data_IF_304752695954
#
_entry.id   IF_304752695954
#
_cell.length_a   1.000
_cell.length_b   1.000
_cell.length_c   1.000
_cell.angle_alpha   90.00
_cell.angle_beta   90.00
_cell.angle_gamma   90.00
#
_symmetry.space_group_name_H-M   'P 1'
#
loop_
_entity.id
_entity.type
_entity.pdbx_description
1 polymer ?
#
# COMPACT_ATOMS: atom_id res chain seq x y z
N UNK A 1 8.86 15.24 -4.30
CA UNK A 1 8.26 14.04 -5.15
C UNK A 1 8.22 13.07 -4.45
N UNK A 2 6.94 12.10 -4.62
CA UNK A 2 7.02 10.80 -4.47
C UNK A 2 7.54 9.50 -5.10
N UNK A 3 7.34 8.73 -5.19
CA UNK A 3 7.79 7.53 -5.98
C UNK A 3 6.81 6.43 -5.30
N UNK A 4 6.24 5.49 -6.12
CA UNK A 4 5.69 4.60 -5.09
C UNK A 4 6.07 3.06 -6.40
N UNK A 5 6.52 2.31 -5.49
CA UNK A 5 7.26 0.75 -6.05
C UNK A 5 6.17 -0.42 -5.87
N UNK A 6 5.40 -1.03 -7.19
CA UNK A 6 4.71 -2.27 -7.47
C UNK A 6 5.49 -2.71 -8.15
N UNK A 7 5.93 -3.89 -7.52
CA UNK A 7 7.15 -5.16 -8.13
C UNK A 7 5.98 -6.11 -8.87
N UNK A 8 4.53 -6.21 -8.33
CA UNK A 8 3.79 -7.24 -8.68
C UNK A 8 2.23 -6.28 -9.16
N UNK A 9 2.69 -5.72 -9.53
CA UNK A 9 1.63 -5.10 -10.59
C UNK A 9 0.50 -5.61 -11.24
N UNK A 10 -1.04 -5.50 -11.55
CA UNK A 10 -1.99 -5.90 -12.03
C UNK A 10 -2.92 -4.84 -12.64
N UNK A 11 -3.77 -5.42 -13.74
CA UNK A 11 -4.79 -5.20 -13.74
C UNK A 11 -6.12 -5.96 -13.27
N UNK A 12 -6.65 -4.71 -11.90
CA UNK A 12 -8.23 -5.02 -11.30
C UNK A 12 -9.16 -4.95 -12.03
N UNK A 13 -9.66 -5.97 -12.40
CA UNK A 13 -11.64 -6.04 -12.54
C UNK A 13 -12.65 -6.62 -11.93
N UNK A 14 -13.05 -5.26 -11.73
CA UNK A 14 -14.72 -5.69 -10.81
C UNK A 14 -15.64 -6.39 -11.79
N UNK A 15 -16.15 -7.45 -11.92
CA UNK A 15 -17.38 -7.56 -12.62
C UNK A 15 -18.70 -7.50 -11.57
N UNK A 16 -19.52 -6.63 -11.95
CA UNK A 16 -20.37 -6.66 -11.11
C UNK A 16 -21.79 -7.55 -11.52
N UNK A 17 -21.90 -8.27 -11.07
CA UNK A 17 -23.24 -9.32 -11.47
C UNK A 17 -24.48 -8.71 -10.85
N UNK A 18 -25.90 -9.08 -11.58
CA UNK A 18 -27.66 -8.47 -11.51
C UNK A 18 -27.84 -9.91 -10.37
N UNK A 19 -27.18 -10.96 -10.28
CA UNK A 19 -27.30 -12.26 -9.77
C UNK A 19 -26.72 -12.59 -9.01
N UNK A 20 -26.69 -13.86 -7.64
CA UNK A 20 -25.64 -15.06 -7.35
C UNK A 20 -25.60 -15.65 -8.36
N UNK A 21 -24.11 -15.55 -7.97
CA UNK A 21 -23.11 -16.44 -8.99
C UNK A 21 -23.56 -18.26 -8.62
N UNK A 22 -23.49 -18.70 -9.54
CA UNK A 22 -24.03 -19.66 -9.53
C UNK A 22 -22.77 -20.82 -10.67
N UNK A 23 -21.89 -21.89 -9.66
CA UNK A 23 -21.34 -22.95 -10.57
C UNK A 23 -22.08 -23.53 -11.30
N UNK A 24 -21.16 -23.96 -12.49
CA UNK A 24 -21.26 -24.98 -13.35
C UNK A 24 -22.31 -23.87 -14.65
N UNK A 25 -22.41 -22.77 -14.59
CA UNK A 25 -23.40 -22.08 -15.42
C UNK A 25 -22.88 -21.08 -16.22
N UNK A 26 -23.29 -20.69 -17.38
CA UNK A 26 -22.57 -19.40 -18.11
C UNK A 26 -23.56 -18.24 -17.68
N UNK A 27 -22.45 -17.46 -17.07
CA UNK A 27 -23.81 -15.88 -16.63
C UNK A 27 -22.68 -14.44 -16.99
N UNK A 28 -23.56 -13.96 -17.32
CA UNK A 28 -23.23 -12.59 -17.95
C UNK A 28 -22.92 -11.53 -16.86
N UNK A 29 -21.44 -11.00 -16.98
CA UNK A 29 -21.40 -9.70 -16.13
C UNK A 29 -21.95 -8.50 -16.72
N UNK A 30 -22.54 -7.72 -15.78
CA UNK A 30 -23.63 -6.69 -16.19
C UNK A 30 -22.76 -5.77 -16.15
N UNK A 31 -21.66 -5.27 -15.69
CA UNK A 31 -20.71 -4.23 -15.52
C UNK A 31 -19.47 -4.39 -15.27
N UNK A 32 -18.24 -3.91 -16.21
CA UNK A 32 -17.15 -4.14 -15.55
C UNK A 32 -16.10 -3.00 -15.46
N UNK A 33 -15.37 -2.90 -14.46
CA UNK A 33 -14.45 -1.55 -14.18
C UNK A 33 -13.11 -2.33 -14.14
N UNK A 34 -12.59 -1.73 -14.55
CA UNK A 34 -11.11 -1.82 -14.60
C UNK A 34 -10.31 -0.65 -14.18
N UNK A 35 -8.75 -1.68 -13.23
CA UNK A 35 -7.81 -0.10 -12.99
C UNK A 35 -6.15 -0.58 -12.80
N UNK A 36 -5.59 -0.07 -12.94
CA UNK A 36 -4.11 -0.28 -12.58
C UNK A 36 -4.30 -0.69 -10.86
N UNK A 37 -3.80 -1.96 -10.36
CA UNK A 37 -3.85 -2.46 -9.06
C UNK A 37 -2.82 -2.94 -8.94
N UNK A 38 -2.59 -3.30 -7.65
CA UNK A 38 -1.58 -3.31 -6.45
C UNK A 38 -1.45 -2.45 -6.16
N UNK A 39 -0.91 -2.63 -4.70
CA UNK A 39 -0.68 -1.97 -3.29
C UNK A 39 -0.06 -0.74 -3.31
N UNK A 40 0.89 -0.23 -4.35
CA UNK A 40 1.68 0.57 -4.46
C UNK A 40 0.70 1.56 -5.66
N UNK A 41 -0.05 1.12 -5.94
CA UNK A 41 -0.72 1.95 -7.21
C UNK A 41 -1.56 2.30 -6.86
N UNK A 42 -1.99 1.89 -5.56
CA UNK A 42 -3.65 2.33 -5.11
C UNK A 42 -2.52 3.60 -4.68
N UNK A 43 -1.68 3.50 -3.36
CA UNK A 43 -0.39 4.68 -2.65
C UNK A 43 -0.42 5.68 -3.54
N UNK A 44 -0.05 5.48 -4.95
CA UNK A 44 -0.06 6.44 -6.09
C UNK A 44 -1.66 7.57 -6.14
N UNK A 45 -1.92 6.21 -6.55
CA UNK A 45 -3.83 7.29 -7.11
C UNK A 45 -3.73 8.16 -5.29
N UNK A 46 -3.88 7.54 -3.96
CA UNK A 46 -4.30 8.18 -2.96
C UNK A 46 -2.80 9.29 -2.69
N UNK A 47 -2.07 9.08 -3.54
CA UNK A 47 -0.90 10.44 -3.18
C UNK A 47 -1.84 11.31 -4.02
N UNK A 48 -1.84 11.21 -5.24
CA UNK A 48 -2.46 12.47 -6.33
C UNK A 48 -3.73 12.56 -5.77
N UNK A 49 -4.85 12.13 -5.21
CA UNK A 49 -5.65 12.49 -4.47
C UNK A 49 -5.70 13.22 -3.57
N UNK A 50 -4.56 13.37 -2.68
CA UNK A 50 -4.11 14.55 -1.61
C UNK A 50 -3.33 15.62 -2.01
N UNK A 51 -3.17 15.53 -3.19
CA UNK A 51 -2.91 17.22 -4.39
C UNK A 51 -1.33 16.91 -4.15
N UNK A 52 -0.81 15.76 -4.39
CA UNK A 52 0.84 15.84 -4.20
C UNK A 52 0.96 14.91 -5.81
N UNK A 53 2.13 15.49 -6.50
CA UNK A 53 2.56 14.06 -7.58
C UNK A 53 3.42 13.37 -7.09
N UNK A 54 2.57 12.20 -7.90
CA UNK A 54 4.18 10.95 -7.79
C UNK A 54 3.90 10.34 -9.77
N UNK A 55 5.39 9.49 -8.98
CA UNK A 55 6.11 8.19 -10.22
C UNK A 55 5.26 6.82 -9.48
N UNK A 56 4.92 6.03 -10.52
CA UNK A 56 4.99 4.88 -10.48
C UNK A 56 5.75 4.23 -10.98
N UNK A 57 6.32 2.98 -9.84
CA UNK A 57 7.41 2.16 -11.10
C UNK A 57 6.86 1.04 -10.36
N UNK A 58 7.54 -0.19 -10.57
CA UNK A 58 7.78 -1.33 -10.79
C UNK A 58 7.69 -2.31 -12.04
N UNK A 59 7.36 -3.37 -12.21
CA UNK A 59 7.59 -4.20 -12.98
C UNK A 59 6.39 -4.67 -13.78
N UNK A 60 6.02 -4.47 -15.11
CA UNK A 60 4.97 -4.86 -15.74
C UNK A 60 5.50 -5.47 -17.32
N UNK A 61 4.53 -6.58 -18.01
CA UNK A 61 5.24 -7.01 -19.51
C UNK A 61 3.98 -7.07 -20.21
N UNK A 62 4.02 -7.18 -21.12
CA UNK A 62 2.99 -7.66 -22.08
C UNK A 62 1.63 -7.02 -22.68
N UNK A 63 0.78 -7.46 -23.44
CA UNK A 63 -0.23 -6.37 -23.23
C UNK A 63 -0.89 -5.63 -22.61
N UNK A 64 -0.69 -6.61 -21.11
CA UNK A 64 -1.54 -6.09 -20.27
C UNK A 64 -0.92 -4.71 -19.22
N UNK A 65 0.53 -5.05 -19.14
CA UNK A 65 1.47 -4.18 -19.17
C UNK A 65 1.25 -2.97 -19.70
N UNK A 66 0.86 -2.85 -21.03
CA UNK A 66 0.63 -1.48 -21.65
C UNK A 66 -0.92 -1.15 -21.24
N UNK A 67 -1.60 -1.98 -21.09
CA UNK A 67 -3.01 -1.58 -20.64
C UNK A 67 -2.85 -1.19 -19.58
N UNK A 68 -2.20 -0.96 -18.14
CA UNK A 68 -2.02 -1.11 -16.92
C UNK A 68 -0.97 0.64 -17.35
N UNK A 69 -0.49 0.65 -18.14
CA UNK A 69 1.12 2.03 -18.25
C UNK A 69 -1.10 3.05 -18.91
N UNK A 70 -1.98 2.44 -19.56
CA UNK A 70 -2.96 3.42 -20.15
C UNK A 70 -4.13 3.80 -19.48
N UNK A 71 -4.12 2.60 -18.17
CA UNK A 71 -5.28 3.12 -16.93
C UNK A 71 -4.58 4.31 -15.94
N UNK A 72 -3.30 4.21 -15.78
CA UNK A 72 -2.19 5.55 -15.10
C UNK A 72 -2.23 6.72 -15.64
N UNK A 73 -2.27 6.84 -17.04
CA UNK A 73 -2.46 8.13 -17.96
C UNK A 73 -3.82 7.93 -17.92
N UNK A 74 -4.64 7.37 -17.75
CA UNK A 74 -6.41 7.69 -17.45
C UNK A 74 -6.38 8.52 -15.87
N UNK A 75 -5.60 7.87 -15.24
CA UNK A 75 -5.44 8.64 -13.94
C UNK A 75 -5.06 9.88 -13.87
N UNK A 76 -3.71 10.18 -14.65
CA UNK A 76 -3.11 11.32 -14.73
C UNK A 76 -2.05 11.12 -13.67
N UNK A 77 -1.58 9.84 -13.83
CA UNK A 77 -0.57 9.39 -12.77
C UNK A 77 1.05 9.40 -13.58
N UNK A 78 2.08 9.88 -13.37
CA UNK A 78 2.94 9.55 -14.26
C UNK A 78 3.43 8.30 -13.47
N UNK A 79 4.16 7.62 -15.10
CA UNK A 79 4.67 6.41 -14.44
C UNK A 79 6.07 5.66 -15.27
N UNK A 80 7.20 5.09 -14.41
CA UNK A 80 8.27 4.58 -15.11
C UNK A 80 8.73 2.98 -14.85
N UNK A 81 8.19 2.07 -16.01
CA UNK A 81 8.26 0.68 -15.28
C UNK A 81 9.44 0.06 -15.67
N UNK A 82 9.93 -0.86 -15.26
CA UNK A 82 10.66 -2.13 -16.15
C UNK A 82 10.00 -2.89 -16.88
N UNK A 83 10.46 -3.68 -17.80
CA UNK A 83 9.51 -4.39 -18.51
C UNK A 83 10.47 -5.89 -18.31
N UNK A 84 9.19 -6.68 -18.44
CA UNK A 84 9.55 -8.15 -18.19
C UNK A 84 8.82 -8.80 -19.73
N UNK A 85 9.18 -10.03 -19.87
CA UNK A 85 8.76 -10.70 -21.09
C UNK A 85 7.66 -11.35 -20.57
N UNK A 86 7.58 -11.52 -19.09
CA UNK A 86 5.85 -12.21 -18.84
C UNK A 86 4.71 -11.01 -18.82
N UNK A 87 3.56 -11.33 -18.54
CA UNK A 87 2.69 -11.18 -18.96
C UNK A 87 1.89 -10.64 -17.50
N UNK A 88 2.00 -9.28 -17.41
CA UNK A 88 1.03 -8.49 -16.26
C UNK A 88 0.07 -9.39 -15.41
N UNK A 89 0.01 -9.39 -14.43
CA UNK A 89 -1.33 -10.19 -13.76
C UNK A 89 -2.70 -9.73 -13.30
N UNK A 90 -3.47 -10.35 -14.32
CA UNK A 90 -4.99 -9.79 -13.63
C UNK A 90 -5.51 -10.25 -12.56
N UNK A 91 -6.65 -9.16 -11.51
CA UNK A 91 -7.11 -9.65 -10.33
C UNK A 91 -8.51 -9.69 -10.44
N UNK A 92 -9.57 -10.62 -10.43
CA UNK A 92 -10.77 -10.66 -10.56
C UNK A 92 -11.46 -10.72 -9.45
N UNK A 93 -12.53 -9.13 -9.30
CA UNK A 93 -13.22 -9.00 -7.86
C UNK A 93 -14.62 -9.79 -8.56
N UNK A 94 -15.18 -10.10 -8.28
CA UNK A 94 -16.54 -10.70 -8.57
C UNK A 94 -17.88 -10.07 -7.30
N UNK A 95 -18.60 -9.14 -8.07
CA UNK A 95 -19.28 -8.30 -6.55
C UNK A 95 -20.60 -9.10 -7.43
N UNK A 96 -21.52 -9.97 -6.61
CA UNK A 96 -22.54 -10.14 -6.55
C UNK A 96 -23.62 -10.54 -5.27
N UNK A 97 -24.91 -10.02 -5.47
CA UNK A 97 -25.92 -10.07 -4.08
C UNK A 97 -26.02 -11.07 -3.32
N UNK A 98 -25.58 -12.35 -3.78
CA UNK A 98 -25.20 -13.79 -2.69
C UNK A 98 -24.62 -13.29 -1.82
N UNK A 99 -23.34 -13.40 -2.66
CA UNK A 99 -21.85 -13.73 -1.92
C UNK A 99 -21.18 -12.51 -1.60
N UNK A 100 -21.35 -11.06 -1.99
CA UNK A 100 -20.84 -10.13 -1.86
C UNK A 100 -19.78 -9.87 -3.02
N UNK A 101 -18.61 -9.73 -2.27
CA UNK A 101 -17.16 -9.83 -2.76
C UNK A 101 -16.54 -11.31 -3.03
N UNK A 102 -16.38 -11.98 -4.28
CA UNK A 102 -15.15 -13.01 -4.52
C UNK A 102 -14.30 -12.65 -5.24
N UNK A 103 -12.97 -12.99 -4.57
CA UNK A 103 -11.63 -12.24 -5.38
C UNK A 103 -10.56 -13.50 -5.78
N UNK A 104 -10.61 -13.47 -7.69
CA UNK A 104 -9.35 -14.45 -8.19
C UNK A 104 -8.30 -14.12 -8.27
N UNK A 105 -7.08 -14.11 -7.54
CA UNK A 105 -6.10 -13.51 -7.61
C UNK A 105 -4.59 -13.89 -8.46
N UNK A 106 -4.57 -13.84 -9.66
CA UNK A 106 -3.31 -14.11 -10.22
C UNK A 106 -1.85 -14.01 -9.19
N UNK A 107 -0.79 -15.26 -9.50
CA UNK A 107 0.38 -15.11 -8.97
C UNK A 107 1.17 -13.90 -9.49
N UNK A 108 0.56 -13.75 -10.72
CA UNK A 108 1.74 -13.11 -11.57
C UNK A 108 2.98 -14.16 -12.22
N UNK A 109 3.74 -13.40 -13.34
CA UNK A 109 4.88 -14.23 -14.04
C UNK A 109 5.91 -14.78 -13.19
N UNK A 110 6.89 -15.30 -13.84
CA UNK A 110 7.88 -15.37 -13.24
C UNK A 110 9.23 -14.25 -13.59
N UNK A 111 9.66 -13.51 -13.13
CA UNK A 111 10.64 -12.68 -13.27
C UNK A 111 12.27 -13.62 -13.32
N UNK A 112 13.07 -13.35 -14.25
CA UNK A 112 14.26 -13.63 -14.58
C UNK A 112 15.74 -12.75 -13.36
N UNK A 113 16.97 -13.68 -13.30
CA UNK A 113 17.42 -12.68 -12.87
C UNK A 113 17.83 -11.45 -13.67
N UNK A 114 18.07 -11.64 -15.01
CA UNK A 114 18.62 -11.10 -15.98
C UNK A 114 17.41 -9.91 -15.81
N UNK A 115 16.24 -9.86 -15.77
CA UNK A 115 15.07 -9.03 -15.52
C UNK A 115 14.85 -8.13 -14.31
N UNK A 116 15.21 -8.72 -13.04
CA UNK A 116 15.73 -8.68 -11.47
C UNK A 116 16.78 -7.34 -12.13
N UNK A 117 17.64 -7.65 -12.35
CA UNK A 117 19.48 -6.97 -12.49
C UNK A 117 18.82 -5.61 -13.42
N UNK A 118 18.59 -5.71 -14.35
CA UNK A 118 17.88 -4.52 -15.14
C UNK A 118 17.39 -3.80 -14.55
N UNK A 119 16.26 -3.83 -14.00
CA UNK A 119 15.10 -3.21 -12.81
C UNK A 119 16.26 -2.46 -12.05
N UNK A 120 17.06 -3.39 -10.93
CA UNK A 120 17.86 -2.89 -10.08
C UNK A 120 19.16 -1.65 -10.83
N UNK A 121 19.50 -1.81 -12.08
CA UNK A 121 20.55 -0.94 -12.42
C UNK A 121 19.70 0.11 -12.62
N UNK A 122 18.56 0.60 -13.42
CA UNK A 122 17.40 1.63 -13.42
C UNK A 122 16.74 2.20 -12.13
N UNK A 123 16.47 1.72 -11.38
CA UNK A 123 16.03 2.23 -10.14
C UNK A 123 16.64 3.06 -9.67
N UNK A 124 18.15 3.74 -9.48
CA UNK A 124 18.59 4.64 -9.25
C UNK A 124 18.33 5.83 -9.87
N UNK A 125 17.79 5.93 -11.03
CA UNK A 125 17.81 6.70 -12.03
C UNK A 125 16.16 7.22 -11.95
N UNK A 126 15.55 6.00 -12.12
CA UNK A 126 14.17 6.27 -11.81
C UNK A 126 13.64 7.04 -10.58
N UNK A 127 14.27 6.90 -9.03
CA UNK A 127 13.79 7.62 -8.00
C UNK A 127 14.48 8.69 -7.39
N UNK A 128 15.82 9.52 -8.65
CA UNK A 128 16.52 10.22 -8.47
C UNK A 128 15.67 12.00 -8.10
N UNK A 129 14.83 12.23 -8.38
CA UNK A 129 14.11 13.42 -8.48
C UNK A 129 12.72 13.35 -7.06
N UNK A 130 13.19 12.17 -6.32
CA UNK A 130 11.85 11.68 -5.10
C UNK A 130 12.56 12.10 -3.29
N UNK A 131 11.96 12.70 -3.31
CA UNK A 131 12.15 12.92 -1.47
C UNK A 131 11.85 11.45 -0.65
N UNK A 132 10.49 10.85 -0.67
CA UNK A 132 9.95 9.89 -0.19
C UNK A 132 9.63 8.57 -1.64
N UNK A 133 10.13 7.59 -1.03
CA UNK A 133 9.87 6.22 -1.75
C UNK A 133 8.52 5.20 -1.10
N UNK A 134 7.81 4.85 -1.92
CA UNK A 134 6.75 3.84 -1.10
C UNK A 134 7.60 2.44 -1.80
N UNK A 135 7.46 1.64 -0.97
CA UNK A 135 7.82 0.02 -1.40
C UNK A 135 5.75 -0.96 -0.90
N UNK A 136 5.18 -1.23 -1.62
CA UNK A 136 4.09 -1.62 -1.29
C UNK A 136 3.94 -2.85 -1.70
N UNK A 137 3.20 -4.06 -1.20
CA UNK A 137 2.72 -5.61 -2.00
C UNK A 137 3.54 -6.40 -1.57
N UNK A 138 3.29 -7.32 -2.14
CA UNK A 138 4.22 -8.79 -2.85
C UNK A 138 5.35 -8.26 -4.05
N UNK A 139 6.80 -9.04 -4.07
CA UNK A 139 7.07 -9.36 -5.40
C UNK A 139 6.72 -10.70 -6.18
N UNK A 140 6.86 -10.48 -7.18
CA UNK A 140 6.27 -12.08 -8.32
C UNK A 140 7.30 -12.95 -8.34
N UNK A 141 6.94 -13.78 -8.64
CA UNK A 141 8.33 -15.28 -8.24
C UNK A 141 9.28 -15.17 -9.34
N UNK A 142 10.29 -15.72 -8.95
CA UNK A 142 11.58 -15.69 -9.67
C UNK A 142 12.50 -14.30 -8.76
N UNK A 143 12.02 -13.52 -8.41
CA UNK A 143 13.07 -12.35 -7.40
C UNK A 143 13.03 -13.32 -6.42
N UNK A 144 14.69 -12.42 -5.98
CA UNK A 144 14.92 -12.81 -4.20
C UNK A 144 14.04 -12.23 -3.42
N UNK A 145 14.42 -13.37 -2.44
CA UNK A 145 13.54 -12.53 -1.48
C UNK A 145 13.97 -11.52 -0.38
N UNK A 146 14.93 -10.77 -0.84
CA UNK A 146 16.16 -9.92 -0.62
C UNK A 146 15.84 -8.44 -1.61
N UNK A 147 15.02 -9.03 -2.61
CA UNK A 147 14.72 -7.74 -3.15
C UNK A 147 14.56 -6.15 -2.69
N UNK A 148 13.59 -6.18 -1.59
CA UNK A 148 13.27 -5.23 -0.57
C UNK A 148 14.62 -4.35 0.25
N UNK A 149 15.51 -5.15 0.19
CA UNK A 149 16.38 -5.05 1.08
C UNK A 149 16.78 -4.32 0.09
N UNK A 150 17.75 -4.64 -1.03
CA UNK A 150 18.18 -4.17 -2.51
C UNK A 150 18.03 -2.94 -2.46
N UNK A 151 16.51 -2.70 -2.74
CA UNK A 151 15.79 -1.50 -3.17
C UNK A 151 15.92 -0.08 -2.08
N UNK A 152 15.55 -0.70 -0.81
CA UNK A 152 16.01 0.33 0.48
C UNK A 152 16.82 0.94 0.46
N UNK A 153 18.00 -0.61 0.15
CA UNK A 153 19.41 0.15 0.26
C UNK A 153 19.89 1.55 -0.63
N UNK A 154 19.39 1.52 -1.73
CA UNK A 154 19.26 2.32 -3.43
C UNK A 154 18.95 3.26 -2.94
N UNK A 155 17.37 3.48 -2.05
CA UNK A 155 16.85 4.72 -2.02
C UNK A 155 17.57 5.51 -0.44
N UNK A 156 17.82 4.75 0.33
CA UNK A 156 18.68 5.24 1.61
C UNK A 156 20.21 6.06 1.21
N UNK A 157 20.88 5.20 0.50
CA UNK A 157 22.72 5.64 -0.54
C UNK A 157 22.28 6.69 -1.04
N UNK A 158 20.93 7.30 -1.95
CA UNK A 158 21.03 8.65 -2.13
C UNK A 158 20.17 9.49 -0.72
N UNK A 159 20.14 8.95 0.05
CA UNK A 159 19.62 10.15 1.35
C UNK A 159 17.93 10.40 1.29
N UNK A 160 17.07 9.54 0.96
CA UNK A 160 16.05 9.80 0.30
C UNK A 160 15.01 8.81 1.46
N UNK A 161 14.08 9.11 1.98
CA UNK A 161 13.06 8.35 2.92
C UNK A 161 12.27 7.42 2.19
N UNK A 162 11.99 6.19 3.02
CA UNK A 162 11.24 4.98 2.47
C UNK A 162 10.40 4.50 3.27
N UNK A 163 9.27 4.41 2.89
CA UNK A 163 7.81 3.21 3.62
C UNK A 163 7.84 1.78 3.02
N UNK A 164 7.95 1.36 3.71
CA UNK A 164 7.97 -0.33 3.37
C UNK A 164 6.61 -0.84 4.15
N UNK A 165 5.70 -0.96 3.12
CA UNK A 165 4.18 -1.99 3.19
C UNK A 165 4.19 -3.42 2.94
N UNK A 166 4.46 -4.33 3.44
CA UNK A 166 4.68 -5.41 2.78
C UNK A 166 4.56 -6.57 4.23
N UNK A 167 4.18 -8.18 3.28
CA UNK A 167 4.11 -8.92 4.87
C UNK A 167 5.19 -10.09 4.38
N UNK A 168 5.10 -10.88 5.52
CA UNK A 168 6.09 -12.26 5.90
C UNK A 168 7.16 -12.25 5.26
N UNK A 169 8.01 -12.94 4.69
CA UNK A 169 9.64 -12.75 4.63
C UNK A 169 9.93 -11.70 4.35
N UNK A 170 9.52 -10.93 3.07
CA UNK A 170 10.04 -9.71 2.61
C UNK A 170 9.69 -8.58 3.39
N UNK A 171 8.93 -8.46 4.59
CA UNK A 171 9.05 -7.46 5.43
C UNK A 171 10.18 -8.30 6.66
N UNK A 172 10.59 -9.04 6.97
CA UNK A 172 11.28 -9.37 8.14
C UNK A 172 12.84 -9.08 7.40
N UNK A 173 13.34 -9.39 6.03
CA UNK A 173 14.58 -9.46 5.43
C UNK A 173 14.26 -7.40 5.54
N UNK A 174 13.17 -7.15 5.28
CA UNK A 174 13.23 -5.33 4.70
C UNK A 174 13.50 -4.94 5.94
N UNK A 175 12.94 -5.20 6.84
CA UNK A 175 13.04 -4.58 8.16
C UNK A 175 14.94 -4.55 8.59
N UNK A 176 15.85 -5.44 8.30
CA UNK A 176 17.17 -5.59 8.22
C UNK A 176 18.05 -4.37 7.46
N UNK A 177 17.14 -3.52 6.21
CA UNK A 177 17.68 -2.50 5.73
C UNK A 177 17.26 -0.98 6.35
N UNK A 178 16.47 -1.00 7.68
CA UNK A 178 15.82 -0.17 8.60
C UNK A 178 14.99 1.19 7.14
N UNK A 179 14.12 1.00 7.07
CA UNK A 179 13.51 1.86 6.31
C UNK A 179 12.84 2.45 7.56
N UNK A 180 12.62 4.06 7.16
CA UNK A 180 12.15 5.42 7.65
C UNK A 180 10.81 4.99 8.06
N UNK A 181 10.13 4.42 7.70
CA UNK A 181 8.42 3.96 8.20
C UNK A 181 8.26 2.40 8.06
N UNK A 182 7.48 1.66 8.74
CA UNK A 182 6.59 0.72 8.20
C UNK A 182 5.26 0.39 8.58
N UNK A 183 4.42 -0.50 8.13
CA UNK A 183 2.74 -0.04 8.32
C UNK A 183 2.69 -1.82 8.43
N UNK A 184 2.96 -2.32 9.13
CA UNK A 184 2.24 -3.55 9.60
C UNK A 184 0.71 -3.68 10.20
N UNK A 185 -0.12 -4.42 10.11
CA UNK A 185 -1.08 -4.76 10.79
C UNK A 185 -1.24 -5.92 11.67
N UNK A 186 -2.05 -5.91 12.83
CA UNK A 186 -1.80 -7.32 13.98
C UNK A 186 -1.63 -8.15 13.27
N UNK A 187 -2.38 -8.95 11.94
CA UNK A 187 -2.00 -10.14 11.38
C UNK A 187 -0.22 -10.33 10.64
N UNK A 188 -0.02 -9.24 10.58
CA UNK A 188 1.73 -9.03 9.70
C UNK A 188 2.97 -9.09 11.06
N UNK A 189 2.17 -8.68 12.21
CA UNK A 189 3.06 -8.31 13.46
C UNK A 189 3.06 -9.77 14.29
N UNK A 190 2.00 -10.68 14.15
CA UNK A 190 1.61 -12.04 14.47
C UNK A 190 2.69 -12.94 13.85
N UNK A 191 2.60 -12.87 11.94
CA UNK A 191 3.23 -13.35 11.07
C UNK A 191 4.84 -13.45 11.45
N UNK A 192 5.07 -12.04 11.93
CA UNK A 192 6.60 -11.79 11.91
C UNK A 192 7.14 -12.34 13.38
N UNK A 193 6.44 -12.24 14.28
CA UNK A 193 7.42 -12.64 15.80
C UNK A 193 6.79 -14.32 16.15
N UNK A 194 5.97 -14.38 15.34
CA UNK A 194 5.26 -16.09 15.47
C UNK A 194 4.77 -16.07 16.42
N UNK A 195 3.18 -15.14 16.86
CA UNK A 195 3.10 -15.28 17.87
C UNK A 195 1.28 -14.56 17.67
N UNK A 196 0.48 -14.92 18.64
CA UNK A 196 -0.91 -14.32 18.96
C UNK A 196 -1.21 -13.19 20.36
N UNK A 197 -1.66 -12.15 18.72
CA UNK A 197 -1.85 -10.83 19.74
C UNK A 197 -3.49 -10.93 20.65
N UNK A 198 -3.24 -10.95 21.72
CA UNK A 198 -4.76 -10.97 22.64
C UNK A 198 -5.22 -9.48 23.23
N UNK A 199 -4.47 -8.73 22.68
CA UNK A 199 -5.01 -7.64 24.10
C UNK A 199 -4.00 -6.28 22.98
N UNK A 200 -4.59 -5.00 23.26
CA UNK A 200 -3.56 -3.77 22.65
C UNK A 200 -2.45 -3.61 23.22
N UNK A 201 -2.00 -3.75 24.24
CA UNK A 201 -0.72 -3.36 25.05
C UNK A 201 -0.01 -4.77 24.38
N UNK A 202 -0.24 -5.66 23.70
CA UNK A 202 0.59 -6.53 23.30
C UNK A 202 0.89 -5.89 21.98
N UNK A 203 0.21 -5.22 20.66
CA UNK A 203 0.52 -4.60 19.90
C UNK A 203 1.28 -3.41 20.67
N UNK A 204 1.04 -2.34 21.21
CA UNK A 204 2.05 -1.50 21.94
C UNK A 204 3.48 -2.25 21.39
N UNK A 205 3.40 -3.29 22.82
CA UNK A 205 4.88 -3.92 23.23
C UNK A 205 5.75 -4.20 21.21
N UNK A 206 5.07 -4.91 20.96
CA UNK A 206 5.91 -5.34 19.59
C UNK A 206 5.82 -4.08 18.35
N UNK A 207 5.46 -3.03 18.63
CA UNK A 207 5.23 -1.91 18.35
C UNK A 207 6.68 -1.52 18.37
N UNK A 208 6.75 -0.90 20.36
CA UNK A 208 8.27 -1.03 20.12
C UNK A 208 9.03 -1.87 19.90
N UNK A 209 9.21 -2.95 20.07
CA UNK A 209 10.02 -4.48 19.84
C UNK A 209 10.74 -3.93 18.38
N UNK A 210 10.13 -3.16 17.08
CA UNK A 210 10.38 -2.90 16.06
C UNK A 210 11.24 -1.79 15.74
N UNK A 211 10.29 -0.72 16.43
CA UNK A 211 11.10 0.28 16.64
C UNK A 211 12.72 0.38 17.51
N UNK A 212 12.40 -0.08 18.58
CA UNK A 212 13.96 -0.12 19.57
C UNK A 212 14.89 -1.50 18.69
N UNK A 213 14.48 -2.59 18.39
CA UNK A 213 15.09 -3.81 18.19
C UNK A 213 15.95 -3.71 16.35
N UNK A 214 15.09 -3.34 15.71
CA UNK A 214 14.98 -2.60 14.05
C UNK A 214 15.07 -1.15 14.24
N UNK A 215 15.42 -0.21 14.75
CA UNK A 215 15.60 0.67 14.62
C UNK A 215 15.07 1.54 13.49
N UNK A 216 13.88 0.95 13.32
CA UNK A 216 12.80 2.08 12.64
C UNK A 216 12.13 3.57 13.14
N UNK A 217 12.59 4.35 12.72
CA UNK A 217 12.13 5.94 13.15
C UNK A 217 10.87 6.13 13.32
N UNK A 218 9.84 5.48 12.29
CA UNK A 218 8.13 5.57 12.38
C UNK A 218 7.64 3.83 12.41
N UNK A 219 6.54 3.48 13.36
CA UNK A 219 6.91 2.33 13.24
C UNK A 219 4.98 2.46 13.31
N UNK A 220 4.34 2.12 12.41
CA UNK A 220 2.78 2.58 12.47
C UNK A 220 2.01 1.27 12.41
N UNK A 221 0.86 1.31 13.07
CA UNK A 221 0.21 -0.21 13.41
C UNK A 221 -0.78 0.00 12.79
N UNK A 222 -1.94 -0.65 11.90
CA UNK A 222 -2.81 -0.25 11.52
C UNK A 222 -3.78 -1.47 12.65
N UNK A 223 -5.05 -0.47 13.31
CA UNK A 223 -6.19 -1.32 13.87
C UNK A 223 -7.49 -1.53 13.32
N UNK A 224 -7.86 -1.44 12.39
CA UNK A 224 -9.30 -1.35 11.26
C UNK A 224 -9.71 -0.34 11.92
N UNK A 225 -11.03 -0.67 12.36
CA UNK A 225 -11.87 0.19 12.99
C UNK A 225 -11.54 1.33 13.96
N UNK A 226 -10.43 0.79 14.75
CA UNK A 226 -10.05 1.58 15.97
C UNK A 226 -8.43 2.75 15.22
N UNK A 227 -8.65 2.58 13.99
CA UNK A 227 -7.57 3.80 13.39
C UNK A 227 -6.17 2.77 13.53
N UNK A 228 -5.29 3.83 14.24
CA UNK A 228 -3.80 3.40 14.11
C UNK A 228 -2.89 3.61 15.18
N UNK A 229 -2.33 2.90 15.76
CA UNK A 229 -0.68 3.14 16.77
C UNK A 229 0.08 4.25 15.85
N UNK A 230 1.07 4.73 16.62
CA UNK A 230 2.47 5.47 16.08
C UNK A 230 3.29 5.35 16.78
N UNK A 231 4.81 4.85 16.48
CA UNK A 231 5.37 4.65 17.43
C UNK A 231 6.99 5.35 17.02
N UNK A 232 7.43 6.08 17.55
CA UNK A 232 8.39 6.85 17.20
C UNK A 232 9.22 7.76 18.18
N UNK A 233 10.08 8.89 18.21
CA UNK A 233 11.44 9.08 18.89
C UNK A 233 9.92 10.39 19.93
N UNK A 234 8.86 10.53 19.28
CA UNK A 234 8.55 11.81 20.32
C UNK A 234 7.57 11.24 21.34
N UNK A 235 7.14 9.69 21.02
CA UNK A 235 6.57 9.28 22.21
C UNK A 235 5.10 7.88 21.06
N UNK A 236 4.39 7.38 21.66
CA UNK A 236 3.54 6.48 21.18
C UNK A 236 2.01 7.03 21.10
N UNK A 237 1.43 7.44 20.19
CA UNK A 237 0.13 8.10 19.70
C UNK A 237 -0.90 6.58 19.39
N UNK A 238 -2.23 6.92 19.71
CA UNK A 238 -3.54 6.55 18.75
C UNK A 238 -4.25 7.23 18.24
N UNK A 239 -4.57 7.49 16.95
CA UNK A 239 -5.16 8.16 15.69
C UNK A 239 -6.29 7.01 16.01
N UNK A 240 -7.67 7.73 16.37
CA UNK A 240 -8.71 7.25 15.93
C UNK A 240 -10.00 7.65 15.51
N UNK A 241 -10.29 7.49 14.02
CA UNK A 241 -11.45 7.76 13.64
C UNK A 241 -12.43 8.18 14.22
N UNK A 242 -13.31 8.96 13.50
CA UNK A 242 -15.42 8.94 13.88
C UNK A 242 -15.78 7.73 13.69
N UNK A 243 -16.82 7.20 14.37
CA UNK A 243 -17.59 6.55 13.30
C UNK A 243 -18.25 7.05 12.34
N UNK A 244 -17.82 5.76 11.13
CA UNK A 244 -18.58 6.19 9.67
C UNK A 244 -19.72 5.22 9.31
N UNK A 245 -20.22 5.02 7.79
CA UNK A 245 -20.83 4.40 7.64
C UNK A 245 -19.56 3.45 6.85
N UNK A 246 -18.71 2.68 6.21
CA UNK A 246 -18.18 2.04 5.96
C UNK A 246 -19.12 1.08 4.78
N UNK A 247 -18.39 1.49 3.65
CA UNK A 247 -18.73 0.81 2.11
C UNK A 247 -17.64 0.30 1.30
N UNK A 248 -16.20 0.05 1.51
CA UNK A 248 -15.31 -0.77 1.31
C UNK A 248 -13.96 -0.29 2.29
N UNK A 249 -13.57 -1.59 2.96
CA UNK A 249 -12.08 -1.46 3.72
C UNK A 249 -11.11 -1.76 3.11
N UNK A 250 -11.46 -2.17 1.35
CA UNK A 250 -9.94 -2.65 0.65
C UNK A 250 -9.20 -1.13 0.35
N UNK A 251 -8.01 -1.11 0.47
CA UNK A 251 -7.59 -0.31 0.47
C UNK A 251 -7.09 1.09 1.33
N UNK A 252 -8.01 0.79 2.52
CA UNK A 252 -7.75 1.67 3.63
C UNK A 252 -6.19 1.54 4.24
N UNK A 253 -5.58 0.77 4.26
CA UNK A 253 -3.98 0.22 4.04
C UNK A 253 -3.08 1.26 3.62
N UNK A 254 -2.96 1.24 2.20
CA UNK A 254 -2.62 1.66 0.91
C UNK A 254 -2.53 3.03 1.28
N UNK A 255 -4.16 3.58 1.25
CA UNK A 255 -4.46 5.39 1.31
C UNK A 255 -4.04 5.50 2.63
N UNK A 256 -3.73 5.02 3.93
CA UNK A 256 -2.56 5.08 4.94
C UNK A 256 -1.57 5.53 5.10
N UNK A 257 -0.71 4.31 3.80
CA UNK A 257 0.86 4.27 3.37
C UNK A 257 0.71 5.51 2.18
N UNK A 258 0.01 6.17 1.64
CA UNK A 258 0.29 7.48 0.84
C UNK A 258 -0.06 8.75 1.59
N UNK A 259 -0.85 8.34 2.43
CA UNK A 259 -1.39 9.94 3.56
C UNK A 259 0.05 10.05 4.25
N UNK A 260 0.88 9.21 4.36
CA UNK A 260 2.55 8.86 5.62
C UNK A 260 3.20 9.56 4.07
N UNK A 261 3.23 9.24 3.22
CA UNK A 261 4.11 9.51 2.09
C UNK A 261 3.63 11.37 2.03
N UNK A 262 3.12 11.87 1.86
CA UNK A 262 2.61 13.14 1.67
C UNK A 262 2.79 13.95 3.26
N UNK A 263 2.63 12.94 4.48
CA UNK A 263 2.94 13.54 5.70
C UNK A 263 4.66 13.96 5.89
N UNK A 264 5.30 12.93 5.46
CA UNK A 264 6.85 13.18 5.35
C UNK A 264 7.44 13.76 4.28
N UNK A 265 7.02 13.95 2.71
CA UNK A 265 7.45 14.74 1.86
C UNK A 265 7.02 16.09 2.59
N UNK A 266 5.52 16.47 3.22
CA UNK A 266 5.68 18.17 3.99
C UNK A 266 6.18 18.35 5.05
N UNK A 267 6.68 17.39 5.98
CA UNK A 267 7.53 17.29 6.84
C UNK A 267 6.54 17.99 8.44
N UNK A 268 5.07 17.33 7.81
CA UNK A 268 4.19 16.84 8.94
C UNK A 268 4.80 16.24 10.41
N UNK A 269 4.75 17.74 11.66
CA UNK A 269 4.94 16.62 13.23
C UNK A 269 3.80 15.14 12.94
N UNK A 270 4.67 13.89 14.08
CA UNK A 270 4.29 12.97 13.63
C UNK A 270 2.56 12.90 14.66
N UNK A 271 2.06 13.70 15.23
CA UNK A 271 0.66 13.37 15.60
C UNK A 271 -0.08 13.91 14.38
N UNK A 272 0.20 15.40 13.73
CA UNK A 272 -0.65 15.98 12.69
C UNK A 272 -0.58 14.68 11.54
N UNK A 273 0.82 13.89 11.64
CA UNK A 273 1.05 13.10 9.83
C UNK A 273 0.26 11.77 10.27
N UNK A 274 -0.37 11.38 11.22
CA UNK A 274 -1.65 10.46 12.06
C UNK A 274 -2.62 10.99 12.03
N UNK A 275 -2.83 12.00 12.72
CA UNK A 275 -4.27 12.42 11.92
C UNK A 275 -4.31 12.55 10.70
N UNK A 276 -3.65 12.99 9.90
CA UNK A 276 -3.84 13.35 8.31
C UNK A 276 -4.19 11.78 8.16
N UNK A 277 -3.31 10.67 8.25
CA UNK A 277 -2.96 9.29 7.53
C UNK A 277 -4.80 8.33 7.87
N UNK A 278 -5.15 8.86 9.18
CA UNK A 278 -6.34 8.21 10.09
C UNK A 278 -7.45 9.00 9.17
N UNK A 279 -7.32 9.64 8.82
CA UNK A 279 -8.55 10.83 7.99
C UNK A 279 -8.88 10.47 6.71
N UNK A 280 -7.52 10.19 5.75
CA UNK A 280 -6.94 9.59 4.53
C UNK A 280 -7.79 8.16 4.65
N UNK A 281 -7.37 7.19 5.16
CA UNK A 281 -8.09 6.00 5.32
C UNK A 281 -9.25 5.70 5.71
N UNK A 282 -9.65 6.33 6.24
CA UNK A 282 -11.30 6.77 6.91
C UNK A 282 -11.42 7.09 5.63
N UNK A 283 -11.59 7.92 5.19
CA UNK A 283 -12.19 8.65 3.57
C UNK A 283 -11.89 7.62 2.46
N UNK A 284 -10.98 6.63 2.26
CA UNK A 284 -11.03 5.58 1.69
C UNK A 284 -12.41 4.37 2.03
N UNK A 285 -12.65 4.73 3.23
CA UNK A 285 -13.74 3.65 3.51
C UNK A 285 -14.97 3.92 3.47
N UNK A 286 -15.47 5.09 2.95
CA UNK A 286 -17.07 5.55 2.86
C UNK A 286 -16.81 5.51 1.56
N UNK A 287 -15.65 5.17 -0.05
CA UNK A 287 -15.57 4.50 -0.90
C UNK A 287 -16.21 3.55 -1.28
N UNK A 288 -16.38 2.96 -2.95
CA UNK A 288 -16.57 1.78 -2.98
C UNK A 288 -15.67 1.42 -3.87
N UNK A 289 -14.75 2.33 -4.33
CA UNK A 289 -13.80 1.86 -5.09
C UNK A 289 -12.28 2.15 -4.25
N UNK A 290 -11.77 0.82 -4.15
CA UNK A 290 -10.29 0.83 -3.59
C UNK A 290 -9.30 1.90 -4.32
N UNK A 291 -8.50 2.38 -2.98
CA UNK A 291 -7.65 3.44 -3.19
C UNK A 291 -8.44 5.01 -3.71
N UNK A 292 -9.53 5.06 -3.43
CA UNK A 292 -10.28 6.18 -4.29
C UNK A 292 -11.69 6.91 -3.06
N UNK A 293 -10.99 7.72 -2.73
CA UNK A 293 -11.21 8.95 -2.08
C UNK A 293 -12.08 10.11 -2.36
N UNK A 294 -13.29 10.76 -1.60
CA UNK A 294 -13.46 12.33 -1.99
C UNK A 294 -12.76 12.93 -0.91
N UNK A 295 -11.89 13.95 -1.23
CA UNK A 295 -10.95 14.78 -0.60
C UNK A 295 -11.52 15.83 0.39
N UNK A 296 -13.18 15.97 -0.09
CA UNK A 296 -14.08 16.80 1.38
C UNK A 296 -14.46 15.62 2.29
N UNK A 297 -14.51 14.37 2.38
CA UNK A 297 -14.93 13.81 2.71
C UNK A 297 -13.54 13.36 4.10
N UNK A 298 -12.44 13.25 3.69
CA UNK A 298 -11.10 13.24 4.59
C UNK A 298 -10.76 14.65 4.86
N UNK A 299 -11.66 16.09 4.46
CA UNK A 299 -11.33 16.96 5.48
C UNK A 299 -12.80 17.13 6.46
N UNK A 300 -13.67 16.82 6.40
CA UNK A 300 -14.55 16.49 6.91
C UNK A 300 -14.24 15.48 8.43
N UNK A 301 -13.75 14.29 8.07
CA UNK A 301 -13.26 13.70 9.10
C UNK A 301 -12.33 13.94 9.65
N UNK A 302 -11.02 14.72 9.45
CA UNK A 302 -10.07 14.69 10.21
C UNK A 302 -10.06 16.23 11.20
N UNK A 303 -11.08 16.33 11.20
CA UNK A 303 -11.96 17.64 12.18
C UNK A 303 -11.99 16.97 13.59
N UNK A 304 -12.67 15.45 12.86
CA UNK A 304 -13.33 14.24 13.95
C UNK A 304 -12.18 13.44 14.61
N UNK A 305 -11.27 13.58 14.04
CA UNK A 305 -9.93 12.67 14.37
C UNK A 305 -9.17 13.10 15.37
N UNK A 306 -9.41 11.70 16.42
CA UNK A 306 -9.00 12.05 17.94
C UNK A 306 -7.71 11.89 18.10
N UNK A 307 -6.68 11.99 18.54
CA UNK A 307 -5.06 11.88 18.87
C UNK A 307 -5.18 11.84 20.31
N UNK A 308 -4.77 10.87 20.75
CA UNK A 308 -4.34 10.05 22.07
C UNK A 308 -2.75 9.91 22.01
N UNK A 309 -1.91 10.70 23.19
CA UNK A 309 -0.59 9.87 23.47
C UNK A 309 -0.54 9.35 24.22
N UNK A 310 -0.09 8.03 24.09
CA UNK A 310 -0.40 7.28 25.37
C UNK A 310 1.57 6.64 25.92
N UNK A 311 1.88 7.44 25.35
CA UNK A 311 3.28 7.60 26.41
C UNK A 311 4.44 8.43 25.14
#
# INVERSE_FOLDING_TARGET
MITTVTLNASIDKAYHMTEKIENGTVMRVAKTDNSAGGKGLNVARVIKLCGVDSKATGLVGGFNGQYLASLLDADGINHEFGHIQGETRSCINILDPGYGSTEYLEGGCNVTKEEEADFLNKFPEIIKDSDVVTISGSAPKGMGKDIYQKLIKVIKDQGKQVILDTSGEYLEKGLESQPTMVKPNEDEIELLFHTKIQSKDEVITYAKRIYKEKGIPYVVISLGGDGALLVCEKGIYQGKPPKIEVANTVGCGDSMVGAFAVALEKKMEPEAALKYAVSVASANALSPHTGRFDPKDRDEIIENVEIIKLA
#
